data_IF_469665247231
#
_entry.id   IF_469665247231
#
_cell.length_a   1.000
_cell.length_b   1.000
_cell.length_c   1.000
_cell.angle_alpha   90.00
_cell.angle_beta   90.00
_cell.angle_gamma   90.00
#
_symmetry.space_group_name_H-M   'P 1'
#
loop_
_entity.id
_entity.type
_entity.pdbx_description
1 polymer ?
#
# COMPACT_ATOMS: atom_id res chain seq x y z
N UNK A 1 -61.97 47.56 9.13
CA UNK A 1 -61.74 48.93 9.23
C UNK A 1 -60.61 48.68 7.89
N UNK A 2 -60.51 49.55 6.22
CA UNK A 2 -59.78 48.58 5.29
C UNK A 2 -59.06 50.13 5.45
N UNK A 3 -58.05 49.82 5.02
CA UNK A 3 -57.26 50.62 4.08
C UNK A 3 -56.28 49.88 3.38
N UNK A 4 -55.96 50.45 1.80
CA UNK A 4 -55.32 50.22 0.85
C UNK A 4 -54.21 50.69 0.93
N UNK A 5 -52.67 51.12 0.34
CA UNK A 5 -52.79 51.89 -1.05
C UNK A 5 -50.92 51.55 -0.77
N UNK A 6 -51.00 50.87 -2.31
CA UNK A 6 -49.45 51.06 -2.79
C UNK A 6 -48.76 52.15 -2.82
N UNK A 7 -47.48 51.92 -2.75
CA UNK A 7 -46.71 52.72 -3.12
C UNK A 7 -45.42 52.12 -4.30
N UNK A 8 -45.17 51.89 -5.73
CA UNK A 8 -44.51 51.63 -6.51
C UNK A 8 -44.04 52.67 -7.04
N UNK A 9 -42.32 52.73 -7.10
CA UNK A 9 -41.64 53.34 -7.82
C UNK A 9 -40.75 52.54 -8.16
N UNK A 10 -40.18 52.61 -9.34
CA UNK A 10 -39.23 51.50 -10.06
C UNK A 10 -38.17 52.31 -10.78
N UNK A 11 -36.53 51.95 -10.22
CA UNK A 11 -35.72 52.29 -11.15
C UNK A 11 -35.10 50.98 -11.15
N UNK A 12 -34.62 50.82 -12.39
CA UNK A 12 -33.48 49.90 -13.17
C UNK A 12 -32.58 50.95 -13.63
N UNK A 13 -31.32 49.98 -12.97
CA UNK A 13 -29.81 50.55 -13.85
C UNK A 13 -29.18 49.19 -13.27
N UNK A 14 -28.95 48.71 -14.49
CA UNK A 14 -27.69 47.31 -15.10
C UNK A 14 -26.06 47.94 -14.41
N UNK A 15 -25.74 46.83 -13.75
CA UNK A 15 -24.29 47.31 -13.97
C UNK A 15 -23.83 45.17 -13.77
N UNK A 16 -23.13 44.89 -14.54
CA UNK A 16 -22.45 43.81 -14.83
C UNK A 16 -21.28 44.04 -13.75
N UNK A 17 -21.17 43.25 -13.04
CA UNK A 17 -20.09 43.12 -12.12
C UNK A 17 -19.37 41.18 -12.01
N UNK A 18 -18.54 41.11 -12.94
CA UNK A 18 -18.17 39.40 -13.05
C UNK A 18 -17.29 39.63 -12.00
N UNK A 19 -16.93 38.84 -11.10
CA UNK A 19 -16.57 38.04 -10.15
C UNK A 19 -16.70 37.06 -9.96
N UNK A 20 -15.93 36.33 -10.54
CA UNK A 20 -14.60 35.35 -9.75
C UNK A 20 -15.29 34.07 -9.31
N UNK A 21 -14.96 33.00 -10.04
CA UNK A 21 -15.16 31.73 -9.40
C UNK A 21 -14.55 31.39 -8.42
N UNK A 22 -15.16 30.86 -7.37
CA UNK A 22 -14.51 30.35 -6.35
C UNK A 22 -13.28 29.48 -6.52
N UNK A 23 -11.69 29.96 -6.37
CA UNK A 23 -10.77 29.12 -6.64
C UNK A 23 -11.07 27.38 -6.68
N UNK A 24 -11.06 26.71 -6.74
CA UNK A 24 -11.12 25.08 -6.44
C UNK A 24 -10.74 24.43 -5.74
N UNK A 25 -11.13 23.92 -4.44
CA UNK A 25 -10.62 23.59 -3.29
C UNK A 25 -9.44 23.33 -3.76
N UNK A 26 -8.58 23.39 -2.30
CA UNK A 26 -7.07 23.17 -2.65
C UNK A 26 -6.70 21.46 -3.44
N UNK A 27 -5.99 21.17 -4.15
CA UNK A 27 -5.96 20.05 -4.82
C UNK A 27 -4.46 19.96 -3.68
N UNK A 28 -5.27 18.44 -3.17
CA UNK A 28 -4.44 18.19 -1.93
C UNK A 28 -3.14 17.46 -3.09
N UNK A 29 -2.33 18.31 -3.46
CA UNK A 29 -1.52 17.49 -3.81
C UNK A 29 -0.42 16.88 -3.33
N UNK A 30 -0.49 15.58 -4.05
CA UNK A 30 0.41 14.39 -3.24
C UNK A 30 1.40 14.12 -4.00
N UNK A 31 2.67 13.81 -3.34
CA UNK A 31 3.92 13.52 -3.80
C UNK A 31 3.99 13.08 -5.64
N UNK A 32 4.62 13.84 -6.38
CA UNK A 32 4.27 13.56 -7.56
C UNK A 32 4.73 12.13 -7.96
N UNK A 33 6.16 11.52 -7.05
CA UNK A 33 6.61 9.70 -6.85
C UNK A 33 5.38 9.42 -6.72
N UNK A 34 4.23 9.52 -6.05
CA UNK A 34 3.15 8.24 -5.02
C UNK A 34 2.27 8.35 -6.42
N UNK A 35 2.02 7.09 -7.02
CA UNK A 35 1.32 6.86 -8.04
C UNK A 35 -0.55 6.26 -7.20
N UNK A 36 -0.76 7.24 -6.10
CA UNK A 36 -2.07 7.54 -5.40
C UNK A 36 -2.64 8.49 -5.45
N UNK A 37 -4.16 8.73 -5.79
CA UNK A 37 -4.06 10.31 -5.47
C UNK A 37 -4.61 10.34 -4.06
N UNK A 38 -4.95 11.46 -3.22
CA UNK A 38 -4.74 12.04 -1.88
C UNK A 38 -5.97 10.82 -1.08
N UNK A 39 -7.11 10.92 -1.97
CA UNK A 39 -7.74 9.98 -1.95
C UNK A 39 -7.80 8.71 -1.59
N UNK A 40 -7.15 7.72 -2.74
CA UNK A 40 -6.47 6.91 -2.47
C UNK A 40 -5.86 5.86 -1.61
N UNK A 41 -4.50 7.54 -1.08
CA UNK A 41 -3.52 7.35 0.23
C UNK A 41 -4.36 7.48 1.25
N UNK A 42 -5.25 8.39 1.88
CA UNK A 42 -6.09 7.92 2.75
C UNK A 42 -7.06 6.84 2.71
N UNK A 43 -7.39 6.51 1.66
CA UNK A 43 -8.27 4.89 1.58
C UNK A 43 -7.59 3.99 2.49
N UNK A 44 -6.70 3.78 2.05
CA UNK A 44 -5.18 2.68 2.11
C UNK A 44 -4.83 2.92 3.75
N UNK A 45 -4.19 3.89 3.81
CA UNK A 45 -3.96 4.02 5.50
C UNK A 45 -5.11 4.31 6.27
N UNK A 46 -5.92 4.27 6.26
CA UNK A 46 -7.31 3.98 6.56
C UNK A 46 -7.67 2.68 7.16
N UNK A 47 -7.87 1.96 6.03
CA UNK A 47 -8.29 0.61 5.71
C UNK A 47 -6.94 -0.02 6.75
N UNK A 48 -6.01 0.10 6.38
CA UNK A 48 -4.41 -0.43 6.98
C UNK A 48 -4.31 -0.60 7.97
N UNK A 49 -5.31 0.17 8.77
CA UNK A 49 -5.26 0.27 10.44
C UNK A 49 -6.00 -0.86 10.96
N UNK A 50 -6.73 -1.55 10.09
CA UNK A 50 -7.10 -3.04 10.71
C UNK A 50 -6.16 -4.23 10.64
N UNK A 51 -5.57 -3.93 9.33
CA UNK A 51 -4.23 -4.59 8.98
C UNK A 51 -2.89 -4.92 10.23
N UNK A 52 -2.76 -3.53 10.21
CA UNK A 52 -1.72 -3.30 11.38
C UNK A 52 -2.15 -3.63 12.52
N UNK A 53 -3.52 -3.81 13.07
CA UNK A 53 -3.68 -4.73 14.28
C UNK A 53 -3.80 -6.52 14.23
N UNK A 54 -3.26 -6.47 13.11
CA UNK A 54 -3.77 -8.06 12.69
C UNK A 54 -2.29 -8.30 11.82
N UNK A 55 -0.98 -7.80 11.69
CA UNK A 55 0.18 -8.29 11.17
C UNK A 55 0.41 -9.69 11.26
N UNK A 56 0.79 -10.20 12.31
CA UNK A 56 1.37 -11.51 11.97
C UNK A 56 0.39 -12.31 11.81
N UNK A 57 -1.00 -12.62 11.82
CA UNK A 57 -2.32 -13.58 11.80
C UNK A 57 -2.35 -13.29 9.61
N UNK A 58 -2.50 -12.25 9.41
CA UNK A 58 -2.20 -11.67 8.23
C UNK A 58 -0.61 -11.98 7.28
N UNK A 59 0.00 -11.84 7.75
CA UNK A 59 1.49 -12.15 7.33
C UNK A 59 1.90 -13.58 6.90
N UNK A 60 1.04 -14.60 8.03
CA UNK A 60 1.22 -16.03 8.15
C UNK A 60 0.63 -16.55 6.66
N UNK A 61 -1.03 -16.27 6.45
CA UNK A 61 -1.75 -16.25 5.56
C UNK A 61 -0.91 -15.84 4.41
N UNK A 62 -0.64 -14.75 4.26
CA UNK A 62 0.34 -14.75 2.68
C UNK A 62 1.26 -15.27 2.84
N UNK A 63 2.27 -16.14 3.72
CA UNK A 63 2.95 -16.70 3.53
C UNK A 63 2.45 -18.08 3.30
N UNK A 64 1.59 -19.00 3.72
CA UNK A 64 0.97 -20.05 3.07
C UNK A 64 0.50 -20.02 1.75
N UNK A 65 -0.05 -18.72 1.31
CA UNK A 65 -0.75 -18.51 0.41
C UNK A 65 0.26 -18.18 -0.71
N UNK A 66 1.86 -17.71 -0.81
CA UNK A 66 3.03 -17.84 -1.32
C UNK A 66 3.40 -19.50 -2.03
N UNK A 67 3.79 -20.15 -0.44
CA UNK A 67 4.42 -21.24 -1.03
C UNK A 67 3.25 -22.49 -1.43
N UNK A 68 2.08 -22.13 -1.14
CA UNK A 68 0.44 -22.80 -2.15
C UNK A 68 1.33 -23.10 -3.85
N UNK A 69 1.44 -21.63 -3.72
CA UNK A 69 1.65 -21.01 -5.48
C UNK A 69 3.12 -21.46 -6.06
N UNK A 70 3.96 -20.92 -5.07
CA UNK A 70 5.27 -21.16 -5.47
C UNK A 70 6.31 -21.91 -4.39
N UNK A 71 6.03 -23.24 -3.77
CA UNK A 71 6.61 -24.40 -3.39
C UNK A 71 8.24 -24.60 -3.30
N UNK A 72 8.73 -24.21 -4.56
CA UNK A 72 10.39 -23.74 -4.66
C UNK A 72 10.69 -22.47 -3.69
N UNK A 73 10.15 -21.36 -3.85
CA UNK A 73 10.77 -20.60 -2.75
C UNK A 73 10.62 -20.81 -1.59
N UNK A 74 10.16 -21.68 -1.08
CA UNK A 74 10.35 -22.56 0.19
C UNK A 74 11.80 -22.69 0.67
N UNK A 75 12.66 -22.95 -0.62
CA UNK A 75 13.82 -23.68 -0.71
C UNK A 75 14.86 -22.43 0.07
N UNK A 76 14.07 -21.12 -0.39
CA UNK A 76 15.22 -20.06 0.21
C UNK A 76 15.09 -20.19 1.88
N UNK A 77 14.32 -20.52 2.68
CA UNK A 77 13.92 -20.63 4.33
C UNK A 77 14.71 -21.59 5.64
N UNK A 78 15.89 -21.03 4.93
CA UNK A 78 16.39 -22.25 5.60
C UNK A 78 16.06 -22.90 7.20
N UNK A 79 15.66 -21.88 7.80
CA UNK A 79 14.65 -22.32 8.81
C UNK A 79 13.87 -23.22 9.11
N UNK A 80 12.94 -22.63 7.84
CA UNK A 80 11.51 -23.67 7.87
C UNK A 80 11.01 -24.03 6.14
N UNK A 81 12.27 -24.58 5.63
CA UNK A 81 12.14 -25.06 4.18
C UNK A 81 11.52 -26.15 4.13
N UNK A 82 11.44 -27.62 5.16
CA UNK A 82 10.57 -28.49 5.32
C UNK A 82 8.86 -28.30 5.70
N UNK A 83 8.79 -27.53 5.92
CA UNK A 83 6.93 -27.16 6.05
C UNK A 83 6.50 -27.17 5.11
N UNK A 84 5.90 -27.97 4.62
CA UNK A 84 5.67 -28.17 3.33
C UNK A 84 3.87 -28.50 3.18
N UNK A 85 3.01 -28.68 4.28
CA UNK A 85 1.47 -28.54 4.27
C UNK A 85 1.25 -27.05 5.56
N UNK A 86 0.04 -26.98 4.91
CA UNK A 86 -0.47 -25.49 5.35
C UNK A 86 -0.21 -26.03 7.11
N UNK A 87 -0.70 -26.56 7.54
CA UNK A 87 -0.89 -27.15 8.68
C UNK A 87 0.01 -26.67 9.92
N UNK A 88 1.66 -27.19 8.99
CA UNK A 88 2.93 -27.63 9.60
C UNK A 88 3.19 -25.57 9.40
N UNK A 89 3.00 -25.18 8.24
CA UNK A 89 3.33 -23.78 8.27
C UNK A 89 2.72 -22.73 8.99
N UNK A 90 0.93 -22.96 9.33
CA UNK A 90 0.14 -22.18 10.17
C UNK A 90 0.47 -22.05 11.79
N UNK A 91 1.32 -23.48 12.56
CA UNK A 91 1.83 -23.38 13.67
C UNK A 91 3.38 -23.34 13.73
N UNK A 92 4.38 -22.99 12.82
CA UNK A 92 4.90 -22.77 13.05
C UNK A 92 5.44 -21.21 13.43
N UNK A 93 6.60 -21.29 14.58
CA UNK A 93 7.18 -19.81 15.50
C UNK A 93 7.96 -19.63 14.18
N UNK A 94 8.42 -19.78 13.76
CA UNK A 94 9.56 -19.76 12.76
C UNK A 94 9.15 -18.92 11.41
N UNK A 95 8.00 -19.74 10.86
CA UNK A 95 7.16 -18.34 9.66
C UNK A 95 6.33 -17.29 10.52
N UNK A 96 5.81 -17.63 11.55
CA UNK A 96 5.38 -16.04 12.27
C UNK A 96 6.41 -15.43 12.43
N UNK A 97 7.13 -15.35 12.63
CA UNK A 97 7.88 -14.16 13.12
C UNK A 97 8.64 -13.61 11.89
N UNK A 98 8.84 -14.25 10.62
CA UNK A 98 9.51 -14.10 9.43
C UNK A 98 8.09 -13.55 8.75
N UNK A 99 6.54 -13.77 8.78
CA UNK A 99 5.41 -13.18 8.13
C UNK A 99 5.37 -11.72 9.05
N UNK A 100 6.02 -11.96 10.52
CA UNK A 100 5.61 -10.63 11.23
C UNK A 100 6.87 -9.56 10.94
N UNK A 101 8.03 -9.54 10.45
CA UNK A 101 9.07 -8.84 9.95
C UNK A 101 8.60 -8.33 8.60
N UNK A 102 8.16 -9.53 7.52
CA UNK A 102 7.67 -8.41 6.12
C UNK A 102 6.36 -7.72 6.22
N UNK A 103 5.17 -8.28 7.38
CA UNK A 103 4.20 -7.39 7.84
C UNK A 103 4.31 -5.86 8.10
N UNK A 104 5.51 -5.72 8.91
CA UNK A 104 6.26 -4.35 9.79
C UNK A 104 7.11 -3.51 8.45
N UNK A 105 7.57 -4.52 7.70
CA UNK A 105 8.66 -3.61 6.36
C UNK A 105 7.22 -3.05 5.60
N UNK A 106 6.01 -3.71 5.71
CA UNK A 106 5.10 -3.20 4.27
C UNK A 106 3.95 -2.01 5.41
N UNK A 107 3.77 -2.81 6.74
CA UNK A 107 3.22 -1.21 7.37
C UNK A 107 3.91 0.02 7.81
N UNK A 108 5.35 -0.10 7.79
CA UNK A 108 6.40 1.29 7.87
C UNK A 108 6.23 2.17 5.92
N UNK A 109 6.18 1.04 5.14
CA UNK A 109 6.20 1.46 4.09
C UNK A 109 4.18 2.54 3.82
N UNK A 110 3.15 1.80 4.22
CA UNK A 110 2.16 2.14 4.13
C UNK A 110 2.24 3.55 4.91
N UNK A 111 2.64 3.19 6.27
CA UNK A 111 2.60 4.70 7.43
C UNK A 111 3.63 5.81 6.59
N UNK A 112 4.28 5.58 6.23
CA UNK A 112 5.70 6.49 5.30
C UNK A 112 4.65 6.84 3.72
N UNK A 113 3.44 6.79 3.34
CA UNK A 113 3.35 7.15 2.26
C UNK A 113 3.16 8.37 2.28
N UNK A 114 2.97 9.34 3.34
CA UNK A 114 2.93 10.91 3.26
C UNK A 114 4.11 11.53 3.37
N UNK A 115 5.18 10.81 3.53
CA UNK A 115 7.38 10.92 2.99
C UNK A 115 7.30 10.48 2.30
N UNK A 116 7.98 10.56 1.15
CA UNK A 116 8.68 9.78 0.11
C UNK A 116 9.69 9.55 0.56
N UNK A 117 10.43 10.37 0.73
CA UNK A 117 11.89 9.98 1.23
C UNK A 117 12.08 9.38 2.12
N UNK A 118 11.11 9.11 3.32
CA UNK A 118 11.21 8.31 4.14
C UNK A 118 10.60 6.71 3.39
N UNK A 119 9.79 6.64 2.76
CA UNK A 119 9.18 5.70 1.61
C UNK A 119 10.34 4.79 1.23
N UNK A 120 11.04 5.75 0.10
CA UNK A 120 11.63 5.62 -0.61
C UNK A 120 12.91 4.82 0.28
N UNK A 121 13.93 5.79 0.82
CA UNK A 121 14.86 5.41 1.60
C UNK A 121 14.93 3.89 2.42
N UNK A 122 13.48 3.68 3.07
CA UNK A 122 12.83 2.52 4.09
C UNK A 122 13.18 1.25 2.88
N UNK A 123 12.02 1.16 2.01
CA UNK A 123 12.12 0.14 0.77
C UNK A 123 13.02 -0.16 -0.13
N UNK A 124 14.08 0.83 -0.05
CA UNK A 124 15.72 0.59 -0.89
C UNK A 124 15.97 -0.14 -0.15
N UNK A 125 16.08 -0.13 1.36
CA UNK A 125 17.12 -0.51 2.32
C UNK A 125 16.11 -2.36 2.51
N UNK A 126 15.33 -2.25 2.73
CA UNK A 126 14.66 -3.31 2.47
C UNK A 126 14.59 -4.60 1.10
N UNK A 127 14.86 -4.15 -0.20
CA UNK A 127 15.01 -4.40 -1.07
C UNK A 127 16.58 -4.76 -1.28
N UNK A 128 17.24 -3.68 -0.87
CA UNK A 128 18.85 -4.01 -0.64
C UNK A 128 19.26 -5.32 0.19
N UNK A 129 18.66 -5.84 1.20
CA UNK A 129 18.76 -6.58 1.94
C UNK A 129 18.68 -8.19 1.64
N UNK A 130 17.38 -8.16 0.29
CA UNK A 130 17.50 -9.53 -0.13
C UNK A 130 18.55 -10.02 -1.13
N UNK A 131 19.64 -9.02 -1.55
CA UNK A 131 20.94 -9.38 -2.39
C UNK A 131 21.70 -10.01 -1.47
N UNK A 132 21.58 -10.50 -0.19
CA UNK A 132 22.19 -11.18 0.49
C UNK A 132 21.85 -12.56 0.74
N UNK A 133 20.69 -12.86 0.27
CA UNK A 133 19.92 -14.18 0.34
C UNK A 133 20.89 -14.81 -1.13
N UNK A 134 21.53 -15.93 -0.95
CA UNK A 134 21.97 -16.57 -1.90
C UNK A 134 20.67 -17.35 -2.51
N UNK A 135 20.92 -16.87 -4.13
CA UNK A 135 20.17 -17.41 -5.49
C UNK A 135 19.02 -16.52 -5.10
N UNK A 136 19.02 -15.37 -4.44
CA UNK A 136 16.88 -14.96 -4.86
C UNK A 136 17.44 -14.22 -5.76
N UNK A 137 16.32 -14.75 -6.66
CA UNK A 137 15.32 -13.63 -8.03
C UNK A 137 15.05 -12.38 -7.74
N UNK A 138 14.99 -11.40 -8.21
CA UNK A 138 14.13 -9.79 -7.85
C UNK A 138 12.74 -10.29 -8.34
N UNK A 139 12.81 -11.32 -9.73
CA UNK A 139 11.19 -11.54 -9.86
C UNK A 139 10.56 -12.70 -8.77
N UNK A 140 11.37 -12.93 -7.57
CA UNK A 140 10.78 -13.17 -6.38
C UNK A 140 9.82 -12.02 -6.00
N UNK A 141 9.67 -11.22 -5.87
CA UNK A 141 9.46 -9.95 -5.31
C UNK A 141 7.66 -9.98 -6.04
N UNK A 142 7.47 -10.00 -7.00
CA UNK A 142 6.13 -10.28 -7.53
C UNK A 142 5.55 -11.30 -7.23
N UNK A 143 5.84 -12.22 -6.83
CA UNK A 143 4.95 -13.31 -6.35
C UNK A 143 4.46 -13.17 -4.91
N UNK A 144 4.85 -11.78 -4.15
CA UNK A 144 3.95 -11.42 -2.98
C UNK A 144 2.55 -10.91 -3.47
N UNK A 145 2.61 -10.34 -4.95
CA UNK A 145 1.62 -9.13 -4.56
C UNK A 145 0.06 -9.91 -4.62
N UNK A 146 0.08 -11.23 -4.93
CA UNK A 146 -1.39 -12.35 -4.91
C UNK A 146 -1.53 -12.69 -3.59
N UNK A 147 -0.69 -13.27 -2.88
CA UNK A 147 -0.84 -13.82 -1.84
C UNK A 147 -0.88 -12.72 -0.78
N UNK A 148 -0.45 -11.21 -0.96
CA UNK A 148 -0.78 -10.38 0.17
C UNK A 148 -2.24 -9.65 -0.15
N UNK A 149 -2.74 -9.26 -1.47
CA UNK A 149 -4.02 -8.88 -1.53
C UNK A 149 -4.98 -9.93 -0.97
N UNK A 150 -4.99 -11.33 -1.26
CA UNK A 150 -5.50 -12.48 -0.47
C UNK A 150 -5.83 -12.18 0.99
N UNK A 151 -4.72 -12.07 1.72
CA UNK A 151 -4.23 -11.86 2.96
C UNK A 151 -5.17 -10.47 3.58
N UNK A 152 -5.02 -9.32 2.60
CA UNK A 152 -5.66 -8.02 3.27
C UNK A 152 -6.90 -8.08 3.05
N UNK A 153 -7.66 -8.90 1.99
CA UNK A 153 -9.03 -9.27 1.85
C UNK A 153 -9.28 -10.10 2.42
N UNK A 154 -8.86 -11.16 3.26
CA UNK A 154 -9.38 -12.30 4.37
C UNK A 154 -9.29 -11.09 5.53
N UNK A 155 -8.38 -10.41 5.80
CA UNK A 155 -8.42 -9.51 6.98
C UNK A 155 -9.56 -8.57 7.54
N UNK A 156 -9.66 -7.74 6.45
CA UNK A 156 -10.48 -6.69 5.81
C UNK A 156 -12.36 -7.11 5.66
N UNK A 157 -12.35 -8.38 5.35
CA UNK A 157 -13.65 -9.26 5.03
C UNK A 157 -14.65 -8.08 4.03
N UNK A 158 -15.95 -7.57 4.70
CA UNK A 158 -16.62 -7.02 4.39
C UNK A 158 -16.35 -5.84 4.12
N UNK A 159 -15.16 -5.02 4.52
CA UNK A 159 -14.73 -3.71 4.38
C UNK A 159 -13.92 -3.50 3.10
N UNK A 160 -13.40 -4.98 2.35
CA UNK A 160 -12.66 -5.32 1.04
C UNK A 160 -13.29 -4.93 -0.24
N UNK A 161 -13.85 -3.38 -0.39
CA UNK A 161 -14.71 -3.90 -1.78
C UNK A 161 -13.51 -3.41 -3.02
N UNK A 162 -14.28 -3.88 -3.75
CA UNK A 162 -13.86 -3.72 -5.31
C UNK A 162 -12.52 -2.32 -5.33
N UNK A 163 -13.21 -0.90 -4.88
CA UNK A 163 -12.42 0.21 -4.78
C UNK A 163 -10.78 -0.27 -3.80
N UNK A 164 -11.59 -0.70 -2.65
CA UNK A 164 -10.67 -0.86 -2.03
C UNK A 164 -9.50 -1.92 -2.14
N UNK A 165 -9.89 -3.15 -2.87
CA UNK A 165 -9.33 -4.04 -4.10
C UNK A 165 -8.13 -3.21 -5.11
N UNK A 166 -8.70 -2.35 -5.91
CA UNK A 166 -7.95 -1.72 -7.01
C UNK A 166 -7.20 -0.49 -6.49
N UNK A 167 -6.96 -0.16 -5.14
CA UNK A 167 -6.09 0.59 -4.47
C UNK A 167 -4.78 0.11 -4.08
N UNK A 168 -5.06 -1.02 -3.41
CA UNK A 168 -4.57 -2.39 -2.64
C UNK A 168 -3.18 -2.48 -4.11
N UNK A 169 -3.77 -3.28 -4.70
CA UNK A 169 -3.44 -3.11 -6.21
C UNK A 169 -2.09 -2.29 -6.59
N UNK A 170 -2.60 -0.92 -6.56
CA UNK A 170 -1.46 -0.23 -6.88
C UNK A 170 -0.46 0.38 -5.80
N UNK A 171 -1.06 -0.01 -4.80
CA UNK A 171 -0.23 -0.06 -3.18
C UNK A 171 0.74 -0.61 -3.66
N UNK A 172 0.73 -1.79 -3.61
CA UNK A 172 1.53 -3.18 -3.36
C UNK A 172 2.32 -3.33 -4.61
N UNK A 173 1.95 -3.05 -5.79
CA UNK A 173 2.53 -2.55 -6.97
C UNK A 173 3.59 -1.93 -7.11
N UNK A 174 3.34 -0.68 -6.40
CA UNK A 174 4.31 0.53 -6.70
C UNK A 174 5.31 0.19 -4.96
N UNK A 175 5.43 -0.44 -4.25
CA UNK A 175 6.04 -1.04 -3.12
C UNK A 175 7.22 -2.28 -3.59
N UNK A 176 6.25 -2.78 -4.46
CA UNK A 176 7.42 -3.82 -4.93
C UNK A 176 8.31 -3.59 -6.15
N UNK A 177 7.71 -2.55 -6.68
CA UNK A 177 8.68 -1.81 -7.75
C UNK A 177 9.92 -0.91 -7.47
N UNK A 178 9.48 -0.55 -5.89
CA UNK A 178 10.50 0.05 -5.15
C UNK A 178 11.50 -0.74 -4.40
N UNK A 179 10.93 -1.89 -3.96
CA UNK A 179 11.97 -2.78 -3.39
C UNK A 179 12.85 -3.28 -4.40
N UNK A 180 12.28 -3.71 -5.65
CA UNK A 180 12.74 -3.96 -6.97
C UNK A 180 13.96 -3.44 -7.29
N UNK A 181 13.86 -1.72 -7.20
CA UNK A 181 14.87 -0.56 -7.59
C UNK A 181 15.89 -0.90 -6.46
N UNK A 182 15.78 -0.89 -5.19
CA UNK A 182 16.12 -0.94 -4.04
C UNK A 182 17.86 -2.28 -4.51
N UNK A 183 17.27 -3.56 -5.20
CA UNK A 183 17.45 -4.58 -4.61
C UNK A 183 18.58 -4.06 -5.72
N UNK A 184 18.71 -4.03 -7.08
CA UNK A 184 18.80 -3.59 -8.32
C UNK A 184 19.96 -2.74 -8.28
N UNK A 185 19.98 -1.47 -7.64
CA UNK A 185 20.95 -0.30 -6.85
C UNK A 185 21.83 -1.09 -6.31
N UNK A 186 21.75 -2.22 -5.35
CA UNK A 186 22.42 -2.62 -4.27
C UNK A 186 23.33 -3.68 -5.29
N UNK A 187 22.61 -4.46 -6.16
CA UNK A 187 23.43 -5.14 -6.48
C UNK A 187 24.77 -4.50 -7.67
N UNK A 188 24.49 -3.16 -8.63
CA UNK A 188 25.10 -2.82 -8.67
C UNK A 188 26.13 -1.97 -8.45
N UNK A 189 26.03 -1.82 -7.36
CA UNK A 189 27.28 -0.96 -6.11
C UNK A 189 28.34 -2.39 -5.94
N UNK A 190 27.43 -3.64 -5.83
CA UNK A 190 28.47 -4.76 -5.40
C UNK A 190 29.13 -4.59 -6.42
N UNK A 191 28.70 -4.76 -7.81
CA UNK A 191 29.47 -5.33 -9.03
C UNK A 191 30.76 -4.18 -8.84
N UNK A 192 30.40 -3.06 -8.98
CA UNK A 192 31.38 -1.77 -8.80
C UNK A 192 32.65 -2.01 -7.70
N UNK A 193 32.16 -2.29 -6.96
CA UNK A 193 33.64 -2.25 -5.82
C UNK A 193 34.78 -4.12 -5.75
#
# INVERSE_FOLDING_TARGET
MGCELSKLTAAKSRNQNAREGSPPPPQTTTDPRLPLTARQKFTVMASWRAVGRALEPTGVYMFIRLFEENAELLNLFTKFRDLKTKEQQSSSMELAEHARTVMMTLDEGIKSLDDMDTFLAYLHQAGASHTKIPGFDRQYFWKIEKPFLDAVERTLEDRYSENVESIYKLTIKFIIETLIDGFDKAQSEKAKS
#
